data_IF_874363871974
#
_entry.id   IF_874363871974
#
_cell.length_a   1.000
_cell.length_b   1.000
_cell.length_c   1.000
_cell.angle_alpha   90.00
_cell.angle_beta   90.00
_cell.angle_gamma   90.00
#
_symmetry.space_group_name_H-M   'P 1'
#
loop_
_entity.id
_entity.type
_entity.pdbx_description
1 polymer ?
#
# COMPACT_ATOMS: atom_id res chain seq x y z
N UNK A 1 -10.10 21.21 -7.74
CA UNK A 1 -10.35 19.74 -7.13
C UNK A 1 -10.98 20.04 -5.71
N UNK A 2 -11.26 21.36 -4.99
CA UNK A 2 -11.05 21.54 -3.87
C UNK A 2 -10.14 20.70 -2.61
N UNK A 3 -9.03 20.29 -3.30
CA UNK A 3 -7.71 19.97 -2.41
C UNK A 3 -7.08 21.04 -1.71
N UNK A 4 -6.13 21.07 -0.99
CA UNK A 4 -5.45 21.94 -0.24
C UNK A 4 -5.08 23.06 -0.53
N UNK A 5 -5.00 24.72 -1.19
CA UNK A 5 -4.68 25.40 -2.06
C UNK A 5 -4.95 25.62 -3.65
N UNK A 6 -6.34 24.78 -4.06
CA UNK A 6 -6.85 25.00 -5.08
C UNK A 6 -8.21 24.91 -5.39
N UNK A 7 -9.00 25.70 -6.11
CA UNK A 7 -10.21 26.27 -6.41
C UNK A 7 -11.10 24.94 -6.69
N UNK A 8 -12.44 25.07 -6.68
CA UNK A 8 -13.02 24.34 -7.27
C UNK A 8 -13.47 25.17 -8.42
N UNK A 9 -14.21 23.83 -8.89
CA UNK A 9 -14.96 24.10 -10.58
C UNK A 9 -16.42 25.87 -10.65
N UNK A 10 -16.47 26.39 -9.51
CA UNK A 10 -17.11 27.44 -9.37
C UNK A 10 -16.32 29.01 -9.77
N UNK A 11 -14.56 28.69 -10.47
CA UNK A 11 -13.88 29.79 -11.09
C UNK A 11 -14.87 29.89 -12.27
N UNK A 12 -15.58 29.13 -12.66
CA UNK A 12 -15.60 29.29 -14.55
C UNK A 12 -17.32 29.06 -14.16
N UNK A 13 -17.60 27.92 -13.31
CA UNK A 13 -19.06 27.69 -13.35
C UNK A 13 -20.12 28.34 -12.21
N UNK A 14 -21.14 28.59 -12.28
CA UNK A 14 -21.86 29.46 -11.59
C UNK A 14 -22.86 28.56 -10.43
N UNK A 15 -22.61 28.46 -9.47
CA UNK A 15 -23.06 27.43 -9.18
C UNK A 15 -22.84 27.63 -7.39
N UNK A 16 -23.67 26.55 -6.32
CA UNK A 16 -22.98 26.92 -4.86
C UNK A 16 -22.51 25.45 -4.59
N UNK A 17 -21.37 25.13 -3.63
CA UNK A 17 -20.76 23.71 -3.95
C UNK A 17 -21.70 22.68 -2.96
N UNK A 18 -21.66 21.65 -3.86
CA UNK A 18 -22.77 20.63 -2.33
C UNK A 18 -23.69 21.19 -2.17
N UNK A 19 -24.73 21.53 -2.76
CA UNK A 19 -25.96 22.72 -2.59
C UNK A 19 -27.26 21.58 -3.19
N UNK A 20 -26.72 20.55 -4.15
CA UNK A 20 -28.09 19.60 -4.74
C UNK A 20 -27.71 18.38 -3.67
N UNK A 21 -28.44 17.16 -4.33
CA UNK A 21 -28.73 16.29 -3.65
C UNK A 21 -27.71 14.65 -4.83
N UNK A 22 -27.22 15.02 -5.85
CA UNK A 22 -26.06 14.20 -6.18
C UNK A 22 -24.89 13.97 -5.40
N UNK A 23 -25.21 12.69 -5.77
CA UNK A 23 -23.95 12.41 -4.78
C UNK A 23 -22.72 11.36 -5.51
N UNK A 24 -21.60 11.07 -4.98
CA UNK A 24 -20.63 10.48 -6.15
C UNK A 24 -19.78 9.34 -5.46
N UNK A 25 -19.38 8.13 -5.65
CA UNK A 25 -18.14 7.27 -5.38
C UNK A 25 -17.03 7.14 -6.09
N UNK A 26 -15.71 6.84 -5.33
CA UNK A 26 -14.82 6.04 -5.84
C UNK A 26 -14.48 4.71 -5.87
N UNK A 27 -14.78 4.09 -6.31
CA UNK A 27 -14.71 2.27 -6.14
C UNK A 27 -12.85 2.59 -6.44
N UNK A 28 -12.22 1.35 -5.64
CA UNK A 28 -10.69 0.85 -5.34
C UNK A 28 -10.39 0.04 -5.29
N UNK A 29 -9.91 -1.01 -6.11
CA UNK A 29 -9.84 -2.72 -6.09
C UNK A 29 -8.91 -3.23 -5.17
N UNK A 30 -8.23 -2.18 -4.38
CA UNK A 30 -7.75 -2.80 -2.92
C UNK A 30 -8.27 -3.10 -1.90
N UNK A 31 -8.36 -3.81 -0.97
CA UNK A 31 -8.60 -3.88 0.22
C UNK A 31 -9.09 -2.94 0.94
N UNK A 32 -10.18 -2.51 1.93
CA UNK A 32 -10.40 -2.20 2.81
C UNK A 32 -9.80 -0.17 2.43
N UNK A 33 -9.67 0.27 1.19
CA UNK A 33 -9.19 1.09 0.70
C UNK A 33 -7.99 1.16 1.17
N UNK A 34 -7.03 0.03 1.40
CA UNK A 34 -5.85 0.61 2.02
C UNK A 34 -4.84 -0.05 0.70
N UNK A 35 -3.94 0.59 0.69
CA UNK A 35 -3.03 0.92 -0.78
C UNK A 35 -1.64 -0.03 -0.29
N UNK A 36 -0.83 -0.72 -1.13
CA UNK A 36 0.44 -0.75 -1.02
C UNK A 36 1.81 -0.86 -1.38
N UNK A 37 2.44 -0.28 -1.19
CA UNK A 37 3.31 1.02 -2.16
C UNK A 37 4.25 0.17 -3.19
N UNK A 38 3.78 0.61 -4.48
CA UNK A 38 4.48 0.27 -5.79
C UNK A 38 3.47 -0.53 -6.46
N UNK A 39 2.30 -0.54 -6.16
CA UNK A 39 1.27 -1.35 -6.16
C UNK A 39 -0.01 -0.63 -7.46
N UNK A 40 -0.14 -1.13 -8.98
CA UNK A 40 -1.05 -0.37 -9.13
C UNK A 40 -2.77 -0.85 -9.21
N UNK A 41 -3.38 -0.27 -9.00
CA UNK A 41 -5.01 0.06 -8.76
C UNK A 41 -6.19 0.09 -10.36
N UNK A 42 -6.80 -0.55 -9.82
CA UNK A 42 -7.87 -0.06 -10.77
C UNK A 42 -8.79 1.10 -9.69
N UNK A 43 -9.57 2.37 -10.32
CA UNK A 43 -10.01 2.82 -9.92
C UNK A 43 -11.71 3.45 -10.73
N UNK A 44 -12.43 3.45 -10.42
CA UNK A 44 -13.82 4.17 -11.14
C UNK A 44 -14.57 5.21 -10.60
N UNK A 45 -14.58 6.47 -10.50
CA UNK A 45 -15.00 7.43 -10.11
C UNK A 45 -16.52 7.20 -10.96
N UNK A 46 -17.40 7.31 -10.37
CA UNK A 46 -19.54 7.58 -10.67
C UNK A 46 -19.79 8.20 -9.97
N UNK A 47 -20.97 8.83 -10.83
CA UNK A 47 -21.77 10.05 -10.55
C UNK A 47 -23.17 9.50 -10.18
N UNK A 48 -23.57 9.18 -9.47
CA UNK A 48 -25.28 9.23 -8.88
C UNK A 48 -26.29 10.45 -9.36
N UNK A 49 -27.31 10.17 -10.13
CA UNK A 49 -27.45 11.95 -10.62
C UNK A 49 -26.95 12.14 -11.47
N UNK A 50 -26.30 11.54 -12.46
CA UNK A 50 -25.89 12.62 -13.42
C UNK A 50 -26.43 13.50 -14.12
N UNK A 51 -26.63 14.48 -14.88
CA UNK A 51 -27.27 14.93 -15.87
C UNK A 51 -26.75 14.32 -17.61
N UNK A 52 -27.15 14.52 -18.78
CA UNK A 52 -26.90 14.84 -19.66
C UNK A 52 -25.50 15.29 -19.86
N UNK A 53 -25.06 16.08 -19.11
CA UNK A 53 -23.32 16.74 -19.64
C UNK A 53 -23.12 16.31 -18.12
N UNK A 54 -22.13 15.77 -17.85
CA UNK A 54 -21.01 16.10 -16.49
C UNK A 54 -20.13 16.08 -16.57
N UNK A 55 -19.22 16.50 -15.72
CA UNK A 55 -17.63 16.63 -15.46
C UNK A 55 -16.87 16.17 -14.42
N UNK A 56 -15.65 16.11 -14.30
CA UNK A 56 -14.98 16.18 -13.11
C UNK A 56 -13.70 16.80 -13.54
N UNK A 57 -13.25 16.79 -12.33
CA UNK A 57 -11.20 17.07 -12.11
C UNK A 57 -10.87 16.25 -10.82
N UNK A 58 -9.60 15.15 -10.91
CA UNK A 58 -9.30 14.48 -9.56
C UNK A 58 -8.27 15.25 -9.86
N UNK A 59 -7.35 14.85 -8.50
CA UNK A 59 -5.70 15.18 -8.22
C UNK A 59 -5.60 13.50 -6.51
N UNK A 60 -4.21 13.26 -6.86
CA UNK A 60 -4.68 12.41 -6.19
C UNK A 60 -2.85 12.66 -4.94
N UNK A 61 -3.35 13.17 -3.84
CA UNK A 61 -2.10 13.51 -2.96
C UNK A 61 -1.70 12.89 -1.68
N UNK A 62 -0.42 12.96 -1.15
CA UNK A 62 -0.19 12.54 0.36
C UNK A 62 -0.53 14.00 1.21
N UNK A 63 -0.85 13.15 2.49
CA UNK A 63 -2.37 14.11 3.04
C UNK A 63 -1.28 15.18 4.16
N UNK A 64 -0.14 14.83 4.08
CA UNK A 64 0.99 15.66 5.04
C UNK A 64 1.41 16.79 4.26
N UNK A 65 2.13 16.21 3.20
CA UNK A 65 2.83 17.14 2.40
C UNK A 65 1.95 17.73 1.15
N UNK A 66 0.46 17.47 0.80
CA UNK A 66 0.06 18.28 0.05
C UNK A 66 0.35 17.92 -1.48
N UNK A 67 1.57 17.18 -1.57
CA UNK A 67 1.94 16.85 -2.84
C UNK A 67 1.58 15.28 -3.26
N UNK A 68 1.70 15.64 -5.05
CA UNK A 68 1.36 14.69 -6.12
C UNK A 68 2.19 13.62 -5.26
N UNK A 69 1.10 12.22 -5.50
CA UNK A 69 1.64 11.06 -4.50
C UNK A 69 1.06 10.03 -5.21
N UNK A 70 2.01 9.04 -6.04
CA UNK A 70 2.44 8.34 -6.71
C UNK A 70 1.62 8.54 -8.42
N UNK A 71 1.40 7.65 -9.13
CA UNK A 71 0.89 8.16 -10.84
C UNK A 71 -0.47 7.82 -11.09
N UNK A 72 -1.31 8.43 -11.94
CA UNK A 72 -2.29 8.53 -12.59
C UNK A 72 -2.36 7.49 -13.67
N UNK A 73 -2.66 6.91 -14.66
CA UNK A 73 -2.73 6.32 -15.53
C UNK A 73 -3.59 6.34 -16.29
N UNK A 74 -3.71 6.79 -17.70
CA UNK A 74 -5.39 6.61 -18.48
C UNK A 74 -5.69 4.75 -19.36
N UNK A 75 -6.44 4.79 -19.10
CA UNK A 75 -7.42 3.29 -19.46
C UNK A 75 -8.05 3.80 -20.28
N UNK A 76 -8.82 4.94 -20.57
CA UNK A 76 -9.60 5.60 -21.36
C UNK A 76 -9.32 6.59 -21.77
N UNK A 77 -8.23 7.38 -22.54
CA UNK A 77 -7.99 8.39 -23.61
C UNK A 77 -8.96 9.46 -24.55
N UNK A 78 -9.87 8.36 -25.11
CA UNK A 78 -11.07 9.12 -25.42
C UNK A 78 -11.86 9.99 -24.32
N UNK A 79 -12.31 9.56 -22.92
CA UNK A 79 -12.85 10.02 -22.48
C UNK A 79 -12.33 10.72 -20.94
N UNK A 80 -10.95 10.73 -21.10
CA UNK A 80 -10.01 11.13 -19.93
C UNK A 80 -9.35 11.75 -20.07
N UNK A 81 -8.46 12.53 -20.01
CA UNK A 81 -7.17 13.08 -19.85
C UNK A 81 -6.38 13.55 -18.68
N UNK A 82 -4.86 13.18 -18.65
CA UNK A 82 -4.24 14.12 -17.75
C UNK A 82 -3.66 15.17 -18.15
N UNK A 83 -3.77 16.14 -17.05
CA UNK A 83 -3.11 17.48 -17.02
C UNK A 83 -2.24 18.03 -16.53
N UNK A 84 -0.98 18.85 -16.27
CA UNK A 84 -0.11 19.21 -15.17
C UNK A 84 -0.13 20.52 -14.80
N UNK A 85 -0.18 21.22 -13.53
CA UNK A 85 -0.20 22.16 -13.35
C UNK A 85 0.27 22.54 -11.73
N UNK A 86 0.61 23.25 -11.05
CA UNK A 86 0.91 23.63 -9.60
C UNK A 86 1.48 22.53 -9.04
N UNK A 87 2.50 21.79 -10.07
CA UNK A 87 3.90 20.72 -9.76
C UNK A 87 2.30 19.33 -9.18
N UNK A 88 1.11 19.21 -9.87
CA UNK A 88 0.25 18.42 -9.62
C UNK A 88 -0.17 17.50 -11.06
N UNK A 89 -0.31 16.26 -11.02
CA UNK A 89 -1.29 15.68 -12.50
C UNK A 89 -2.66 15.64 -11.89
N UNK A 90 -3.35 16.22 -12.82
CA UNK A 90 -4.98 16.21 -12.62
C UNK A 90 -5.50 15.28 -13.76
N UNK A 91 -6.06 14.18 -13.44
CA UNK A 91 -7.41 13.56 -14.16
C UNK A 91 -8.67 14.56 -14.31
N UNK A 92 -8.82 14.41 -15.51
CA UNK A 92 -10.01 15.02 -16.43
C UNK A 92 -10.93 14.58 -17.28
N UNK A 93 -12.14 14.71 -17.55
CA UNK A 93 -12.91 14.78 -18.29
C UNK A 93 -12.38 15.30 -19.25
N UNK A 94 -12.79 14.47 -20.89
CA UNK A 94 -12.64 15.10 -22.10
C UNK A 94 -13.86 15.93 -22.53
N UNK A 95 -14.12 16.17 -23.85
CA UNK A 95 -15.05 17.10 -24.07
C UNK A 95 -16.14 15.13 -24.69
N UNK A 96 -15.81 14.49 -25.29
CA UNK A 96 -16.20 13.14 -25.18
C UNK A 96 -16.56 12.18 -24.00
N UNK A 97 -15.72 12.77 -22.99
CA UNK A 97 -16.16 12.18 -21.91
C UNK A 97 -17.15 12.96 -21.15
N UNK A 98 -17.81 14.37 -21.43
CA UNK A 98 -18.60 14.59 -20.75
C UNK A 98 -20.11 14.29 -21.02
N UNK A 99 -20.32 13.45 -21.41
CA UNK A 99 -21.74 12.73 -21.38
C UNK A 99 -21.83 10.99 -20.55
N UNK A 100 -20.62 11.14 -20.11
CA UNK A 100 -20.46 10.02 -18.92
C UNK A 100 -21.25 9.87 -17.57
N UNK A 101 -21.12 9.02 -16.70
CA UNK A 101 -21.30 9.32 -15.32
C UNK A 101 -20.24 8.53 -14.64
N UNK A 102 -19.50 8.08 -15.50
CA UNK A 102 -18.73 6.83 -14.82
C UNK A 102 -17.62 7.39 -15.71
N UNK A 103 -16.12 7.11 -15.18
CA UNK A 103 -14.83 6.87 -15.64
C UNK A 103 -14.30 6.00 -14.97
N UNK A 104 -13.35 5.52 -15.92
CA UNK A 104 -12.15 4.51 -15.24
C UNK A 104 -10.84 4.88 -15.43
N UNK A 105 -9.86 4.48 -14.45
CA UNK A 105 -8.43 4.67 -14.69
C UNK A 105 -7.64 3.95 -13.41
N UNK A 106 -6.31 4.30 -13.69
CA UNK A 106 -5.56 3.39 -12.39
C UNK A 106 -4.19 4.92 -12.05
N UNK A 107 -4.02 4.11 -11.02
CA UNK A 107 -3.11 4.67 -9.90
C UNK A 107 -2.59 3.68 -9.12
N UNK A 108 -0.77 4.16 -9.98
CA UNK A 108 0.34 3.03 -9.03
C UNK A 108 0.86 3.86 -8.00
N UNK A 109 0.81 3.39 -6.72
CA UNK A 109 0.83 3.83 -5.10
C UNK A 109 2.56 4.60 -5.53
N UNK A 110 2.96 5.69 -4.32
CA UNK A 110 4.29 5.49 -4.58
C UNK A 110 4.82 4.39 -4.16
N UNK A 111 6.13 4.38 -4.82
CA UNK A 111 7.23 2.83 -4.81
C UNK A 111 7.72 3.20 -3.19
N UNK A 112 7.54 4.01 -2.13
CA UNK A 112 8.06 3.91 -0.81
C UNK A 112 6.93 4.52 -0.16
N UNK A 113 6.50 4.00 1.80
CA UNK A 113 5.60 4.46 2.59
C UNK A 113 5.67 5.78 2.31
N UNK A 114 4.84 6.59 2.30
CA UNK A 114 4.17 7.98 2.67
C UNK A 114 3.01 8.20 3.30
N UNK A 115 2.47 7.61 3.89
CA UNK A 115 1.22 7.46 4.84
C UNK A 115 0.02 7.44 3.73
N UNK A 116 -0.94 8.24 4.87
CA UNK A 116 -2.45 7.88 4.16
C UNK A 116 -2.24 8.98 2.70
N UNK A 117 -3.02 8.57 1.90
CA UNK A 117 -3.30 9.35 0.50
C UNK A 117 -4.61 9.82 0.57
N UNK A 118 -5.02 10.75 0.04
CA UNK A 118 -6.06 11.71 -0.33
C UNK A 118 -6.89 11.89 -1.93
N UNK A 119 -7.67 11.61 -2.23
CA UNK A 119 -8.18 11.79 -3.38
C UNK A 119 -8.89 12.66 -3.91
N UNK A 120 -8.65 13.73 -4.05
CA UNK A 120 -9.75 14.99 -3.79
C UNK A 120 -10.17 14.56 -5.42
N UNK A 121 -11.60 15.36 -5.10
CA UNK A 121 -12.01 15.79 -6.86
C UNK A 121 -13.54 16.30 -6.16
N UNK A 122 -13.33 17.28 -7.35
CA UNK A 122 -14.80 18.34 -8.03
C UNK A 122 -15.63 17.29 -9.23
N UNK A 123 -16.86 17.67 -9.00
CA UNK A 123 -17.40 17.45 -10.51
C UNK A 123 -18.70 18.33 -10.22
N UNK A 124 -19.06 18.19 -12.07
CA UNK A 124 -20.05 19.24 -12.17
C UNK A 124 -21.31 18.63 -12.98
N UNK A 125 -22.41 18.26 -12.22
CA UNK A 125 -23.55 18.29 -13.35
C UNK A 125 -24.22 19.07 -13.62
N UNK A 126 -24.44 19.52 -15.23
CA UNK A 126 -24.39 20.64 -15.96
C UNK A 126 -26.04 20.76 -15.71
N UNK A 127 -26.18 22.30 -15.72
CA UNK A 127 -27.82 22.22 -16.04
C UNK A 127 -27.96 22.46 -17.67
N UNK A 128 -29.32 23.33 -17.33
CA UNK A 128 -30.18 22.93 -18.96
C UNK A 128 -29.80 24.92 -19.69
N UNK A 129 -29.39 24.95 -20.00
CA UNK A 129 -29.16 24.49 -21.74
C UNK A 129 -27.97 23.62 -21.76
N UNK A 130 -27.04 23.01 -21.27
CA UNK A 130 -25.65 22.40 -21.25
C UNK A 130 -24.65 23.81 -21.90
N UNK A 131 -25.25 24.64 -22.29
CA UNK A 131 -23.62 25.14 -23.40
C UNK A 131 -23.69 26.56 -22.30
N UNK A 132 -23.73 26.67 -21.50
CA UNK A 132 -22.58 27.82 -20.37
C UNK A 132 -22.84 27.05 -19.17
N UNK A 133 -22.15 27.68 -18.32
CA UNK A 133 -21.90 27.65 -16.90
C UNK A 133 -22.76 28.07 -15.59
N UNK A 134 -24.25 28.38 -16.19
CA UNK A 134 -24.78 28.89 -15.55
C UNK A 134 -26.30 27.50 -15.55
N UNK A 135 -26.65 27.41 -14.02
CA UNK A 135 -27.26 26.42 -13.50
C UNK A 135 -26.94 24.88 -13.03
N UNK A 136 -25.36 25.43 -13.12
CA UNK A 136 -24.88 23.73 -12.54
C UNK A 136 -24.82 23.54 -11.02
N UNK A 137 -24.67 22.31 -10.89
CA UNK A 137 -24.80 21.46 -9.68
C UNK A 137 -23.15 21.16 -9.32
N UNK A 138 -22.28 21.96 -8.54
CA UNK A 138 -21.13 22.36 -8.21
C UNK A 138 -20.92 21.17 -7.08
N UNK A 139 -19.86 19.78 -7.36
CA UNK A 139 -19.61 18.94 -5.72
C UNK A 139 -18.48 19.08 -5.50
N UNK A 140 -17.93 18.49 -4.30
CA UNK A 140 -16.63 18.30 -3.85
C UNK A 140 -16.89 17.27 -3.19
N UNK A 141 -16.02 16.10 -3.38
CA UNK A 141 -15.22 15.18 -2.45
C UNK A 141 -14.06 14.92 -1.97
N UNK A 142 -14.15 13.84 -1.36
CA UNK A 142 -12.75 12.99 -1.18
C UNK A 142 -12.88 11.39 -0.69
N UNK A 143 -11.74 10.85 -1.40
CA UNK A 143 -11.74 9.57 -0.65
C UNK A 143 -10.10 9.36 -0.19
N UNK A 144 -9.93 8.59 0.94
CA UNK A 144 -8.72 8.49 1.38
C UNK A 144 -8.58 7.03 1.35
N UNK A 145 -7.07 6.74 1.13
CA UNK A 145 -6.73 5.69 0.94
C UNK A 145 -5.56 5.30 2.13
N UNK A 146 -5.69 4.00 3.60
CA UNK A 146 -4.85 3.82 4.17
C UNK A 146 -3.63 3.38 3.73
N UNK A 147 -2.42 3.54 4.09
CA UNK A 147 -1.36 2.34 3.60
C UNK A 147 -1.97 0.84 4.62
N UNK A 148 -1.87 -0.10 3.58
CA UNK A 148 -2.29 -1.21 4.41
C UNK A 148 -0.81 -1.61 5.08
N UNK A 149 -1.86 -1.73 6.97
CA UNK A 149 -0.93 -2.54 7.67
C UNK A 149 -0.50 -3.89 7.73
N UNK A 150 -1.04 -4.59 6.44
CA UNK A 150 -0.31 -5.50 6.20
C UNK A 150 1.04 -5.04 6.22
N UNK A 151 1.94 -5.39 7.58
CA UNK A 151 3.16 -5.16 7.16
C UNK A 151 3.69 -5.71 5.89
N UNK A 152 4.30 -5.38 4.94
CA UNK A 152 4.96 -5.92 4.11
C UNK A 152 5.85 -7.05 4.57
N UNK A 153 5.00 -8.11 4.37
CA UNK A 153 5.77 -8.77 3.90
C UNK A 153 6.52 -8.86 2.79
N UNK A 154 7.35 -8.21 2.85
CA UNK A 154 8.39 -8.03 2.10
C UNK A 154 8.42 -9.67 1.38
N UNK A 155 8.45 -9.99 0.20
CA UNK A 155 8.79 -11.52 -0.16
C UNK A 155 10.37 -11.82 0.57
N UNK A 156 11.12 -11.38 1.03
CA UNK A 156 11.46 -11.61 2.47
C UNK A 156 10.55 -12.53 3.22
N UNK A 157 10.29 -14.09 2.20
CA UNK A 157 10.25 -15.36 3.05
C UNK A 157 10.30 -14.45 4.81
N UNK A 158 9.27 -14.42 5.93
CA UNK A 158 9.50 -14.43 7.27
C UNK A 158 11.07 -15.38 7.55
N UNK A 159 12.41 -14.85 7.02
CA UNK A 159 13.63 -15.62 7.61
C UNK A 159 12.74 -16.38 8.88
N UNK A 160 12.35 -17.13 9.05
CA UNK A 160 12.22 -18.02 10.41
C UNK A 160 12.96 -19.66 10.25
N UNK A 161 13.02 -20.29 11.43
CA UNK A 161 13.76 -21.11 11.46
C UNK A 161 12.86 -22.07 12.57
N UNK A 162 12.64 -23.66 12.70
CA UNK A 162 12.03 -24.13 13.54
C UNK A 162 13.57 -25.60 14.07
N UNK A 163 13.57 -25.14 15.06
CA UNK A 163 14.65 -26.23 15.94
C UNK A 163 14.13 -27.53 17.29
N UNK A 164 14.85 -28.71 17.06
CA UNK A 164 14.15 -29.76 17.85
C UNK A 164 15.07 -30.59 17.58
N UNK A 165 15.95 -31.62 18.88
CA UNK A 165 15.87 -32.85 19.30
C UNK A 165 15.59 -33.89 18.71
N UNK A 166 17.02 -34.60 18.10
CA UNK A 166 16.78 -35.97 17.51
C UNK A 166 16.81 -36.89 18.69
N UNK A 167 16.42 -38.23 18.77
CA UNK A 167 16.59 -39.31 19.36
C UNK A 167 17.96 -39.18 20.10
N UNK A 168 19.41 -38.42 18.96
CA UNK A 168 20.88 -39.10 19.60
C UNK A 168 21.28 -37.45 20.52
N UNK A 169 20.23 -36.70 20.76
CA UNK A 169 20.26 -35.55 21.04
C UNK A 169 21.23 -34.04 20.24
N UNK A 170 20.68 -34.54 19.29
CA UNK A 170 21.53 -33.22 18.03
C UNK A 170 20.29 -32.56 18.03
N UNK A 171 21.01 -31.20 17.93
CA UNK A 171 19.94 -30.07 17.19
C UNK A 171 19.86 -29.63 16.16
N UNK A 172 18.87 -30.31 15.61
CA UNK A 172 18.18 -30.47 14.24
C UNK A 172 17.63 -28.84 14.11
N UNK A 173 17.62 -27.98 12.93
CA UNK A 173 17.46 -26.82 12.32
C UNK A 173 17.27 -27.07 10.95
N UNK A 174 15.65 -26.28 11.08
CA UNK A 174 14.96 -26.39 9.43
C UNK A 174 14.56 -24.82 9.25
N UNK A 175 15.45 -24.17 8.25
CA UNK A 175 15.17 -22.95 7.52
C UNK A 175 14.18 -23.11 6.29
N UNK A 176 13.14 -22.11 6.36
CA UNK A 176 12.74 -21.81 4.86
C UNK A 176 13.16 -21.04 3.60
N UNK A 177 14.55 -20.50 4.37
CA UNK A 177 15.25 -19.65 3.30
C UNK A 177 16.96 -20.42 3.14
N UNK A 178 17.59 -19.98 2.33
CA UNK A 178 19.22 -20.37 1.77
C UNK A 178 19.60 -19.20 2.57
N UNK A 179 20.87 -19.52 3.43
CA UNK A 179 21.46 -18.59 3.47
C UNK A 179 22.73 -18.14 2.99
N UNK A 180 22.79 -17.04 2.02
CA UNK A 180 23.69 -16.24 1.14
C UNK A 180 25.66 -16.06 1.99
N UNK A 181 25.37 -16.59 3.10
CA UNK A 181 26.64 -16.94 3.69
C UNK A 181 26.67 -17.87 4.86
N UNK A 182 27.79 -18.28 5.97
CA UNK A 182 27.03 -18.72 7.09
C UNK A 182 26.07 -18.01 7.59
N UNK A 183 25.06 -18.47 8.33
CA UNK A 183 24.60 -18.03 9.41
C UNK A 183 24.53 -18.47 10.44
N UNK A 184 25.04 -17.86 11.63
CA UNK A 184 25.77 -17.65 12.90
C UNK A 184 24.00 -18.56 13.87
N UNK A 185 24.52 -19.64 14.57
CA UNK A 185 23.79 -20.50 15.30
C UNK A 185 24.83 -19.79 16.91
N UNK A 186 23.87 -19.78 17.45
CA UNK A 186 24.10 -19.18 19.21
C UNK A 186 22.93 -19.93 20.26
N UNK A 187 23.76 -20.62 21.19
CA UNK A 187 22.86 -20.98 21.37
C UNK A 187 23.02 -19.92 23.72
N UNK A 188 22.16 -19.81 24.05
CA UNK A 188 21.82 -19.18 25.35
C UNK A 188 21.13 -19.90 26.53
N UNK A 189 21.50 -19.61 27.81
CA UNK A 189 20.93 -20.29 29.12
C UNK A 189 19.92 -19.20 29.29
N UNK A 190 18.89 -19.15 30.12
CA UNK A 190 18.02 -18.18 30.35
C UNK A 190 18.27 -17.44 30.98
N UNK A 191 19.74 -16.89 31.41
CA UNK A 191 20.08 -15.79 32.07
C UNK A 191 20.58 -15.08 30.88
N UNK A 192 20.73 -15.54 30.00
CA UNK A 192 21.39 -15.04 28.94
C UNK A 192 23.02 -14.95 28.24
N UNK A 193 23.59 -15.55 29.12
CA UNK A 193 24.97 -16.34 28.71
C UNK A 193 25.21 -17.08 27.77
N UNK A 194 25.77 -17.05 27.13
CA UNK A 194 26.14 -17.51 25.72
C UNK A 194 26.82 -18.92 26.12
N UNK A 195 26.43 -19.63 25.14
CA UNK A 195 26.77 -21.25 25.70
C UNK A 195 27.42 -21.83 24.76
N UNK A 196 27.11 -21.67 23.21
CA UNK A 196 27.79 -22.31 22.51
C UNK A 196 27.59 -20.87 21.15
N UNK A 197 28.00 -21.64 20.03
CA UNK A 197 28.42 -20.87 18.73
C UNK A 197 28.85 -21.78 17.37
N UNK A 198 28.28 -21.50 16.76
CA UNK A 198 28.58 -22.29 15.17
C UNK A 198 27.86 -21.62 14.09
N UNK A 199 28.53 -21.40 12.89
CA UNK A 199 28.30 -21.14 11.54
C UNK A 199 27.98 -22.50 10.95
N UNK A 200 26.65 -22.58 10.22
CA UNK A 200 25.88 -23.03 9.77
C UNK A 200 25.82 -22.30 7.81
N UNK A 201 26.02 -23.67 7.41
CA UNK A 201 25.01 -23.27 5.87
C UNK A 201 23.80 -23.64 5.98
N UNK A 202 22.61 -22.82 5.91
CA UNK A 202 21.39 -23.11 5.91
C UNK A 202 20.90 -23.02 4.26
N UNK A 203 20.07 -24.51 3.94
CA UNK A 203 19.07 -24.60 2.57
C UNK A 203 17.75 -24.53 3.14
N UNK A 204 16.98 -23.98 2.24
CA UNK A 204 15.48 -24.14 2.41
C UNK A 204 15.40 -25.41 2.95
N UNK A 205 13.93 -25.87 3.65
CA UNK A 205 13.37 -26.79 3.61
C UNK A 205 14.83 -28.05 4.33
N UNK A 206 15.56 -27.86 4.30
CA UNK A 206 16.72 -29.22 4.89
C UNK A 206 17.29 -29.10 6.03
N UNK A 207 17.64 -30.19 6.82
CA UNK A 207 17.71 -30.14 8.19
C UNK A 207 19.05 -30.22 8.51
N UNK A 208 19.36 -29.08 8.62
CA UNK A 208 21.38 -29.18 9.03
C UNK A 208 21.54 -29.65 10.66
N UNK A 209 21.96 -30.41 10.76
CA UNK A 209 22.19 -31.38 11.78
C UNK A 209 23.85 -30.53 12.57
N UNK A 210 23.50 -29.96 13.99
CA UNK A 210 24.14 -29.39 14.95
C UNK A 210 24.33 -30.61 16.28
N UNK A 211 25.71 -31.06 16.18
CA UNK A 211 25.97 -31.81 17.69
C UNK A 211 26.04 -30.45 18.77
N UNK A 212 25.35 -30.39 19.77
CA UNK A 212 25.86 -29.92 20.94
C UNK A 212 26.84 -30.72 21.86
N UNK A 213 27.24 -29.40 22.20
CA UNK A 213 28.30 -29.64 23.15
C UNK A 213 27.99 -30.56 24.44
N UNK A 214 28.75 -31.68 24.83
CA UNK A 214 27.99 -32.34 26.15
C UNK A 214 28.47 -31.78 27.46
N UNK A 215 28.98 -30.44 27.59
CA UNK A 215 28.92 -29.75 28.65
C UNK A 215 27.37 -28.62 29.03
N UNK A 216 26.60 -28.92 27.99
CA UNK A 216 24.99 -29.00 28.16
C UNK A 216 24.40 -29.35 29.23
N UNK A 217 24.00 -29.11 30.24
CA UNK A 217 23.41 -29.70 30.84
C UNK A 217 21.95 -29.36 30.47
N UNK A 218 20.52 -30.72 30.87
CA UNK A 218 19.62 -30.45 30.83
C UNK A 218 18.81 -29.55 31.42
N UNK A 219 18.09 -28.17 30.43
CA UNK A 219 17.08 -27.39 30.84
C UNK A 219 16.65 -26.44 29.54
N UNK A 220 16.32 -25.21 29.86
CA UNK A 220 15.77 -24.69 29.05
C UNK A 220 16.87 -23.53 28.31
N UNK A 221 17.00 -23.62 26.97
CA UNK A 221 17.75 -22.39 26.34
C UNK A 221 17.12 -21.85 25.25
N UNK A 222 17.64 -20.54 24.61
CA UNK A 222 17.29 -20.07 23.75
C UNK A 222 18.43 -20.09 22.43
N UNK A 223 17.96 -20.64 21.12
CA UNK A 223 18.68 -20.48 19.98
C UNK A 223 18.00 -19.59 19.60
N UNK A 224 19.59 -18.77 19.70
CA UNK A 224 19.19 -17.80 18.07
C UNK A 224 20.37 -17.66 16.71
N UNK A 225 19.54 -17.46 15.94
CA UNK A 225 19.57 -17.29 14.29
C UNK A 225 20.59 -15.73 14.09
N UNK A 226 21.21 -15.62 13.79
CA UNK A 226 21.94 -14.19 13.29
C UNK A 226 21.99 -14.22 11.51
N UNK A 227 21.51 -13.27 10.84
CA UNK A 227 21.32 -13.34 9.62
C UNK A 227 22.02 -11.87 9.14
N UNK A 228 22.63 -11.49 9.76
CA UNK A 228 23.26 -9.97 10.01
C UNK A 228 22.43 -8.63 10.15
N UNK A 229 21.37 -8.73 9.26
CA UNK A 229 20.28 -7.87 9.72
C UNK A 229 19.63 -8.13 10.50
N UNK A 230 18.82 -9.52 10.41
CA UNK A 230 17.89 -9.72 11.10
C UNK A 230 18.39 -11.15 12.55
N UNK A 231 17.61 -10.90 13.39
CA UNK A 231 17.70 -12.00 14.16
C UNK A 231 16.87 -12.83 14.98
N UNK A 232 16.21 -13.83 14.76
CA UNK A 232 15.16 -15.21 15.18
C UNK A 232 15.58 -15.67 16.54
N UNK A 233 15.36 -15.88 17.12
CA UNK A 233 15.09 -16.91 18.33
C UNK A 233 14.12 -17.81 18.69
N UNK A 234 14.63 -19.28 19.03
CA UNK A 234 13.64 -20.01 19.41
C UNK A 234 14.01 -20.66 20.90
N UNK A 235 12.96 -21.15 21.71
CA UNK A 235 13.35 -21.74 22.99
C UNK A 235 13.61 -23.24 22.56
N UNK A 236 14.04 -23.86 23.33
CA UNK A 236 14.05 -25.35 23.30
C UNK A 236 14.97 -25.59 24.60
N UNK A 237 14.54 -26.85 24.85
CA UNK A 237 14.51 -28.00 25.86
C UNK A 237 15.37 -28.64 25.64
N UNK A 238 16.81 -28.61 26.77
CA UNK A 238 17.79 -29.89 25.98
C UNK A 238 17.40 -30.63 27.50
#
# INVERSE_FOLDING_TARGET
TGAPGESTCTMCHSGNINDGSAFSSISFSGLNSEYVPGTTYDLTLTLNNGSTKNGFQLVVLDSITNSNSGTLILTDAVNTKITSGNNRDYLNHTSAGNSQTSWNFQWTAPSSYVGPIKIYYAYNIAGYPYSNTSGDDIYTSVKTLSVSNTSFLSTNELLDFNCFLDNNKRLNIISNFNSKKYSKIKIYNISGKLMYSINLNLRANQISKVNIPSNLTSGIYLISLDLGTDKKTKKIVL
#
